data_IF_460296665182
#
_entry.id   IF_460296665182
#
_cell.length_a   1.000
_cell.length_b   1.000
_cell.length_c   1.000
_cell.angle_alpha   90.00
_cell.angle_beta   90.00
_cell.angle_gamma   90.00
#
_symmetry.space_group_name_H-M   'P 1'
#
loop_
_entity.id
_entity.type
_entity.pdbx_description
1 polymer ?
#
# COMPACT_ATOMS: atom_id res chain seq x y z
N UNK A 1 -23.86 -16.34 23.78
CA UNK A 1 -24.28 -15.81 25.03
C UNK A 1 -22.84 -15.49 25.68
N UNK A 2 -22.53 -13.90 25.42
CA UNK A 2 -21.75 -13.27 25.73
C UNK A 2 -21.11 -13.92 27.21
N UNK A 3 -20.07 -14.06 27.74
CA UNK A 3 -19.87 -14.52 28.97
C UNK A 3 -18.72 -12.67 29.58
N UNK A 4 -19.69 -12.28 30.35
CA UNK A 4 -19.03 -10.95 30.68
C UNK A 4 -17.11 -11.20 31.29
N UNK A 5 -17.35 -12.48 31.95
CA UNK A 5 -16.03 -12.30 32.54
C UNK A 5 -14.51 -12.42 31.32
N UNK A 6 -15.16 -13.24 30.31
CA UNK A 6 -13.99 -13.39 28.94
C UNK A 6 -13.20 -12.05 28.74
N UNK A 7 -13.88 -10.68 28.84
CA UNK A 7 -13.26 -9.43 28.32
C UNK A 7 -12.48 -9.12 29.41
N UNK A 8 -12.78 -9.50 30.69
CA UNK A 8 -12.43 -8.42 32.06
C UNK A 8 -10.99 -9.36 32.17
N UNK A 9 -11.06 -11.10 32.26
CA UNK A 9 -10.00 -11.89 32.27
C UNK A 9 -8.98 -11.69 31.41
N UNK A 10 -9.11 -11.33 29.86
CA UNK A 10 -8.38 -11.22 28.67
C UNK A 10 -7.96 -9.73 29.17
N UNK A 11 -8.66 -8.47 29.56
CA UNK A 11 -7.68 -7.60 30.08
C UNK A 11 -6.49 -8.00 31.14
N UNK A 12 -6.70 -8.35 32.16
CA UNK A 12 -6.09 -8.46 33.36
C UNK A 12 -4.85 -9.34 33.05
N UNK A 13 -4.89 -10.37 31.97
CA UNK A 13 -3.73 -11.34 31.70
C UNK A 13 -3.26 -9.96 30.68
N UNK A 14 -3.34 -9.26 29.56
CA UNK A 14 -2.60 -8.72 29.09
C UNK A 14 -2.44 -7.41 29.30
N UNK A 15 -2.87 -6.49 30.74
CA UNK A 15 -2.58 -5.51 31.47
C UNK A 15 -1.85 -6.17 32.55
N UNK A 16 -1.20 -7.08 32.69
CA UNK A 16 -0.61 -7.78 33.67
C UNK A 16 0.49 -6.45 34.37
N UNK A 17 0.84 -6.06 35.36
CA UNK A 17 1.68 -5.31 35.82
C UNK A 17 1.48 -3.67 35.40
N UNK A 18 0.86 -3.26 34.00
CA UNK A 18 0.73 -1.95 33.78
C UNK A 18 -0.92 -1.44 35.03
N UNK A 19 -0.44 0.03 35.00
CA UNK A 19 -1.87 0.41 36.03
C UNK A 19 -2.87 0.62 34.82
N UNK A 20 -4.65 1.15 35.37
CA UNK A 20 -5.65 0.83 34.46
C UNK A 20 -5.24 2.64 33.82
N UNK A 21 -4.70 3.37 34.20
CA UNK A 21 -4.01 4.52 33.40
C UNK A 21 -3.34 4.39 32.46
N UNK A 22 -2.19 3.47 32.70
CA UNK A 22 -1.55 3.44 31.67
C UNK A 22 -2.04 2.38 30.12
N UNK A 23 -2.83 1.61 30.50
CA UNK A 23 -3.71 1.21 29.17
C UNK A 23 -4.50 1.72 28.37
N UNK A 24 -5.13 3.12 29.46
CA UNK A 24 -6.32 3.96 29.09
C UNK A 24 -5.69 4.47 28.26
N UNK A 25 -4.50 4.76 28.81
CA UNK A 25 -3.77 6.37 27.88
C UNK A 25 -3.22 5.21 26.34
N UNK A 26 -2.75 4.40 26.21
CA UNK A 26 -2.27 3.46 25.00
C UNK A 26 -3.60 2.88 24.44
N UNK A 27 -4.38 3.16 24.94
CA UNK A 27 -5.92 2.58 24.23
C UNK A 27 -6.76 4.09 23.53
N UNK A 28 -5.97 5.32 23.80
CA UNK A 28 -6.48 6.64 23.56
C UNK A 28 -7.94 6.94 24.24
N UNK A 29 -8.28 6.37 25.54
CA UNK A 29 -9.42 6.34 26.45
C UNK A 29 -9.33 6.82 27.61
N UNK A 30 -10.32 7.77 28.15
CA UNK A 30 -10.15 8.27 29.77
C UNK A 30 -10.02 6.92 30.53
N UNK A 31 -9.52 7.56 31.76
CA UNK A 31 -9.25 5.83 32.92
C UNK A 31 -10.63 5.66 33.25
N UNK A 32 -11.36 6.74 33.34
CA UNK A 32 -12.52 6.42 33.95
C UNK A 32 -13.56 5.73 33.17
N UNK A 33 -13.50 5.50 31.97
CA UNK A 33 -14.33 5.08 30.81
C UNK A 33 -13.70 3.45 30.76
N UNK A 34 -12.35 3.07 31.38
CA UNK A 34 -12.10 1.64 31.29
C UNK A 34 -12.36 1.28 32.88
N UNK A 35 -12.49 1.69 33.84
CA UNK A 35 -12.38 1.24 35.26
C UNK A 35 -14.20 0.77 34.96
N UNK A 36 -15.04 1.68 33.93
CA UNK A 36 -16.51 1.21 34.23
C UNK A 36 -16.86 0.26 33.58
N UNK A 37 -15.98 0.10 32.41
CA UNK A 37 -16.34 -1.04 31.53
C UNK A 37 -15.99 -2.11 32.46
N UNK A 38 -14.61 -2.32 33.08
CA UNK A 38 -14.16 -3.39 34.00
C UNK A 38 -14.95 -3.69 34.99
N UNK A 39 -15.46 -2.68 35.83
CA UNK A 39 -16.74 -2.73 37.08
C UNK A 39 -18.16 -3.23 36.96
N UNK A 40 -18.13 -2.99 35.43
CA UNK A 40 -19.28 -3.74 35.29
C UNK A 40 -18.99 -4.99 34.45
N UNK A 41 -18.12 -5.51 34.50
CA UNK A 41 -17.61 -7.51 33.91
C UNK A 41 -18.03 -7.03 32.27
N UNK A 42 -17.89 -5.87 31.72
CA UNK A 42 -17.33 -6.15 30.02
C UNK A 42 -17.08 -4.84 29.29
N UNK A 43 -15.55 -5.49 29.05
CA UNK A 43 -15.03 -4.42 28.31
C UNK A 43 -15.85 -4.69 26.36
N UNK A 44 -16.53 -3.33 25.64
CA UNK A 44 -16.82 -3.84 24.69
C UNK A 44 -15.81 -3.89 23.04
N UNK A 45 -16.14 -4.60 22.33
CA UNK A 45 -15.20 -5.04 21.10
C UNK A 45 -14.16 -3.24 20.67
N UNK A 46 -15.07 -2.42 20.47
CA UNK A 46 -13.93 -1.34 20.14
C UNK A 46 -13.28 -0.90 21.33
N UNK A 47 -13.50 -1.44 22.17
CA UNK A 47 -12.29 -1.03 23.84
C UNK A 47 -11.40 -1.65 23.57
N UNK A 48 -11.78 -3.37 23.09
CA UNK A 48 -10.68 -4.37 23.00
C UNK A 48 -10.04 -4.00 21.92
N UNK A 49 -10.19 -3.67 20.61
CA UNK A 49 -9.15 -3.48 19.48
C UNK A 49 -8.24 -2.50 19.80
N UNK A 50 -9.06 -1.11 20.43
CA UNK A 50 -8.25 -0.20 21.21
C UNK A 50 -6.87 -0.52 22.16
N UNK A 51 -7.47 -1.27 23.04
CA UNK A 51 -6.46 -2.00 23.62
C UNK A 51 -5.05 -2.84 23.66
N UNK A 52 -5.96 -3.71 22.28
CA UNK A 52 -4.94 -4.47 21.74
C UNK A 52 -4.05 -3.54 20.52
N UNK A 53 -4.20 -2.91 19.92
CA UNK A 53 -3.64 -1.68 19.29
C UNK A 53 -2.55 -0.64 20.35
N UNK A 54 -3.19 -0.43 21.39
CA UNK A 54 -2.06 0.52 22.47
C UNK A 54 -1.71 -0.62 22.86
N UNK A 55 -1.32 -1.90 22.98
CA UNK A 55 -0.11 -2.32 23.99
C UNK A 55 0.87 -3.33 22.57
N UNK A 56 0.33 -3.11 21.28
CA UNK A 56 0.81 -3.56 19.85
C UNK A 56 0.35 -5.50 20.09
N UNK A 57 -0.71 -5.55 20.39
CA UNK A 57 -1.04 -7.26 20.54
C UNK A 57 -1.85 -6.86 19.07
N UNK A 58 -2.15 -8.34 18.66
CA UNK A 58 -3.06 -8.54 17.48
C UNK A 58 -4.43 -8.50 17.26
N UNK A 59 -5.13 -6.99 17.07
CA UNK A 59 -6.49 -6.81 17.67
C UNK A 59 -7.63 -8.40 16.63
N UNK A 60 -7.44 -8.90 15.96
CA UNK A 60 -8.12 -10.11 15.76
C UNK A 60 -7.97 -11.33 16.80
N UNK A 61 -6.56 -11.70 16.58
CA UNK A 61 -6.24 -12.54 17.73
C UNK A 61 -7.50 -12.12 19.30
N UNK A 62 -7.03 -10.89 20.16
CA UNK A 62 -7.88 -10.60 21.04
C UNK A 62 -9.49 -10.78 21.02
N UNK A 63 -9.67 -10.47 20.10
CA UNK A 63 -11.68 -10.45 19.59
C UNK A 63 -11.63 -11.91 19.60
N UNK A 64 -11.10 -12.79 18.98
CA UNK A 64 -11.35 -14.11 19.17
C UNK A 64 -10.98 -14.49 20.58
N UNK A 65 -9.97 -14.38 21.32
CA UNK A 65 -9.95 -14.21 23.06
C UNK A 65 -11.15 -14.36 23.56
N UNK A 66 -11.60 -12.70 23.42
CA UNK A 66 -12.77 -12.47 23.88
C UNK A 66 -14.03 -12.78 23.98
N UNK A 67 -14.04 -13.49 22.65
CA UNK A 67 -15.63 -14.46 22.07
C UNK A 67 -16.28 -13.82 21.30
N UNK A 68 -15.62 -12.39 20.76
CA UNK A 68 -16.60 -11.29 19.78
C UNK A 68 -16.25 -12.20 18.17
N UNK A 69 -15.25 -12.88 18.13
CA UNK A 69 -14.99 -13.72 16.60
C UNK A 69 -15.29 -15.30 16.95
N UNK A 70 -15.31 -16.32 16.09
CA UNK A 70 -14.92 -17.57 16.35
C UNK A 70 -13.68 -17.97 15.36
N UNK A 71 -13.11 -18.59 16.31
CA UNK A 71 -11.57 -18.78 15.29
C UNK A 71 -11.86 -19.39 14.21
N UNK A 72 -12.91 -20.71 13.81
CA UNK A 72 -13.30 -20.20 12.46
C UNK A 72 -13.36 -19.29 11.47
N UNK A 73 -14.11 -17.88 11.75
CA UNK A 73 -14.36 -17.19 11.51
C UNK A 73 -13.10 -16.53 10.77
N UNK A 74 -12.00 -16.10 11.27
CA UNK A 74 -10.46 -16.27 11.55
C UNK A 74 -9.60 -17.22 10.22
N UNK A 75 -10.04 -18.43 10.54
CA UNK A 75 -9.22 -19.10 9.69
C UNK A 75 -9.97 -19.47 8.48
N UNK A 76 -11.03 -18.91 7.92
CA UNK A 76 -11.81 -19.22 6.65
C UNK A 76 -11.53 -18.12 5.46
N UNK A 77 -11.32 -16.73 6.23
CA UNK A 77 -11.71 -15.96 5.18
C UNK A 77 -10.96 -14.37 5.55
N UNK A 78 -10.09 -14.64 5.82
CA UNK A 78 -8.85 -13.00 6.36
C UNK A 78 -7.78 -13.34 5.81
N UNK A 79 -7.72 -12.51 4.21
CA UNK A 79 -7.00 -12.54 3.15
C UNK A 79 -6.83 -10.88 3.50
N UNK A 80 -6.28 -10.33 4.19
CA UNK A 80 -5.39 -8.94 4.07
C UNK A 80 -4.03 -8.94 3.41
N UNK A 81 -4.27 -9.16 2.23
CA UNK A 81 -3.75 -8.53 1.07
C UNK A 81 -3.30 -7.07 0.74
N UNK A 82 -2.29 -6.86 1.02
CA UNK A 82 -1.82 -5.49 0.60
C UNK A 82 -1.25 -5.59 -0.66
N UNK A 83 -1.97 -5.75 -1.69
CA UNK A 83 -1.89 -5.71 -3.37
C UNK A 83 -0.14 -4.94 -3.44
N UNK A 84 -0.35 -3.39 -2.65
CA UNK A 84 1.06 -2.83 -3.13
C UNK A 84 2.59 -3.35 -2.67
N UNK A 85 2.27 -4.69 -1.94
CA UNK A 85 3.82 -5.14 -1.21
C UNK A 85 4.26 -6.34 -1.55
N UNK A 86 3.04 -7.00 -2.54
CA UNK A 86 2.98 -8.78 -2.59
C UNK A 86 4.11 -8.44 -4.02
N UNK A 87 4.85 -9.38 -4.16
CA UNK A 87 5.92 -9.64 -5.45
C UNK A 87 5.25 -10.06 -6.39
N UNK A 88 5.36 -9.82 -7.90
CA UNK A 88 5.08 -10.47 -8.67
C UNK A 88 5.30 -11.86 -8.85
N UNK A 89 6.07 -12.27 -7.81
CA UNK A 89 5.97 -14.16 -8.38
C UNK A 89 4.90 -14.41 -7.23
N UNK A 90 4.65 -13.67 -6.22
CA UNK A 90 3.64 -14.41 -5.75
C UNK A 90 1.99 -13.52 -5.95
N UNK A 91 2.34 -12.92 -6.40
CA UNK A 91 0.79 -12.78 -7.57
C UNK A 91 0.52 -13.50 -9.28
N UNK A 92 2.07 -14.14 -9.38
CA UNK A 92 1.46 -15.07 -10.71
C UNK A 92 1.31 -16.57 -9.71
N UNK A 93 2.02 -17.00 -8.57
CA UNK A 93 1.53 -18.21 -7.96
C UNK A 93 -0.09 -17.76 -7.58
N UNK A 94 -0.51 -17.22 -7.13
CA UNK A 94 -1.97 -16.71 -7.30
C UNK A 94 -2.88 -17.30 -8.02
N UNK A 95 -2.49 -16.08 -9.02
CA UNK A 95 -3.15 -16.18 -10.14
C UNK A 95 -3.33 -17.76 -11.11
N UNK A 96 -2.15 -18.67 -11.09
CA UNK A 96 -1.78 -19.71 -11.10
C UNK A 96 -2.66 -20.64 -10.68
N UNK A 97 -2.67 -20.86 -9.35
CA UNK A 97 -3.73 -21.62 -8.13
C UNK A 97 -5.21 -21.10 -8.78
N UNK A 98 -5.63 -20.09 -9.25
CA UNK A 98 -6.91 -19.60 -9.24
C UNK A 98 -7.14 -20.51 -10.79
N UNK A 99 -6.40 -20.47 -12.00
CA UNK A 99 -6.66 -21.20 -13.07
C UNK A 99 -6.56 -22.39 -12.67
N UNK A 100 -5.68 -23.44 -11.63
CA UNK A 100 -5.76 -24.60 -11.45
C UNK A 100 -7.06 -25.10 -10.77
N UNK A 101 -7.32 -24.61 -9.61
CA UNK A 101 -8.76 -23.97 -9.22
C UNK A 101 -10.28 -23.98 -10.10
N UNK A 102 -10.46 -22.88 -10.75
CA UNK A 102 -11.27 -22.82 -12.21
C UNK A 102 -11.81 -23.70 -12.63
N UNK A 103 -13.38 -23.81 -12.40
CA UNK A 103 -14.28 -24.73 -12.76
C UNK A 103 -14.08 -24.84 -14.30
N UNK A 104 -14.66 -26.13 -14.90
CA UNK A 104 -14.17 -26.30 -16.46
C UNK A 104 -14.99 -24.88 -17.03
N UNK A 105 -16.29 -24.68 -16.98
CA UNK A 105 -16.86 -23.80 -17.09
C UNK A 105 -16.62 -22.46 -17.16
N UNK A 106 -15.76 -21.61 -16.97
CA UNK A 106 -15.11 -20.07 -16.58
C UNK A 106 -14.66 -19.42 -18.02
N UNK A 107 -14.67 -20.11 -19.53
CA UNK A 107 -13.90 -19.88 -20.65
C UNK A 107 -15.33 -19.13 -21.27
N UNK A 108 -15.47 -17.86 -21.57
CA UNK A 108 -16.14 -16.89 -21.99
C UNK A 108 -15.27 -16.01 -21.89
N UNK A 109 -14.49 -15.73 -22.89
CA UNK A 109 -14.01 -14.33 -23.74
C UNK A 109 -14.96 -13.90 -24.71
N UNK A 110 -15.75 -13.30 -24.11
CA UNK A 110 -16.36 -12.04 -24.77
C UNK A 110 -15.79 -11.12 -25.78
N UNK A 111 -14.87 -11.93 -26.94
CA UNK A 111 -14.10 -11.08 -27.70
C UNK A 111 -15.24 -10.09 -28.62
N UNK A 112 -15.20 -9.25 -27.94
CA UNK A 112 -16.25 -8.04 -28.55
C UNK A 112 -15.23 -6.62 -29.21
N UNK A 113 -14.21 -7.47 -30.29
CA UNK A 113 -13.44 -6.82 -31.43
C UNK A 113 -14.24 -7.26 -32.71
N UNK A 114 -15.41 -6.43 -33.18
CA UNK A 114 -15.66 -5.77 -34.08
C UNK A 114 -14.93 -5.12 -35.04
N UNK A 115 -14.39 -6.58 -35.83
CA UNK A 115 -13.89 -5.73 -37.06
C UNK A 115 -14.40 -4.74 -37.97
N UNK A 116 -14.68 -3.88 -38.00
CA UNK A 116 -15.49 -3.12 -39.37
C UNK A 116 -14.28 -2.41 -40.41
N UNK A 117 -13.79 -4.03 -41.45
CA UNK A 117 -13.29 -3.26 -42.75
C UNK A 117 -13.95 -2.46 -43.42
N UNK A 118 -13.49 -0.64 -43.25
CA UNK A 118 -13.42 0.09 -44.50
C UNK A 118 -11.69 0.57 -45.14
N UNK A 119 -11.79 -0.66 -46.10
CA UNK A 119 -10.44 -0.05 -47.12
C UNK A 119 -10.69 1.10 -47.59
N UNK A 120 -10.86 1.86 -47.76
CA UNK A 120 -10.43 3.30 -47.96
C UNK A 120 -9.40 3.39 -49.28
N UNK A 121 -9.20 3.22 -50.61
CA UNK A 121 -8.03 2.99 -51.49
C UNK A 121 -7.08 4.13 -51.20
N UNK A 122 -6.19 4.12 -51.13
CA UNK A 122 -5.41 5.32 -51.45
C UNK A 122 -4.21 5.03 -52.37
N UNK A 123 -3.91 5.46 -53.31
CA UNK A 123 -3.15 4.73 -54.68
C UNK A 123 -1.83 5.61 -54.41
N UNK A 124 -0.57 4.86 -54.10
CA UNK A 124 0.40 5.04 -54.48
C UNK A 124 1.18 6.94 -53.90
N UNK A 125 2.44 6.83 -53.67
CA UNK A 125 3.72 6.78 -53.30
C UNK A 125 4.38 7.38 -52.42
N UNK A 126 5.45 6.60 -51.86
CA UNK A 126 6.61 6.94 -50.70
C UNK A 126 7.33 5.88 -50.41
N UNK A 127 8.81 5.10 -50.74
CA UNK A 127 9.23 3.68 -50.37
C UNK A 127 9.20 4.51 -48.77
N UNK A 128 9.36 2.96 -48.23
CA UNK A 128 9.25 2.84 -46.89
C UNK A 128 10.99 3.64 -46.22
N UNK A 129 10.62 4.48 -45.05
CA UNK A 129 11.93 5.26 -44.71
C UNK A 129 12.39 4.03 -43.21
N UNK A 130 13.27 3.74 -43.44
CA UNK A 130 13.96 3.18 -42.26
C UNK A 130 13.28 3.38 -41.26
N UNK A 131 13.04 2.95 -40.19
CA UNK A 131 12.82 3.46 -38.35
C UNK A 131 13.95 4.18 -37.94
N UNK A 132 13.91 5.46 -38.51
CA UNK A 132 15.19 6.20 -37.66
C UNK A 132 14.44 6.41 -35.77
N UNK A 133 15.04 5.76 -35.07
CA UNK A 133 15.15 6.02 -33.72
C UNK A 133 14.83 7.61 -33.72
N UNK A 134 13.21 7.26 -33.39
CA UNK A 134 12.83 8.80 -32.46
C UNK A 134 13.86 9.18 -31.27
N UNK A 135 15.06 9.34 -31.08
CA UNK A 135 16.01 9.87 -29.93
C UNK A 135 14.75 10.75 -29.09
N UNK A 136 13.83 10.24 -27.94
CA UNK A 136 13.11 10.84 -27.27
C UNK A 136 13.73 12.00 -26.75
N UNK A 137 13.23 13.16 -27.30
CA UNK A 137 14.05 14.39 -26.98
C UNK A 137 14.10 15.22 -25.62
N UNK A 138 13.44 14.61 -24.85
CA UNK A 138 13.23 14.74 -23.00
C UNK A 138 14.94 15.18 -22.56
N UNK A 139 15.89 15.02 -23.24
CA UNK A 139 17.10 15.77 -22.65
C UNK A 139 17.60 16.62 -22.87
N UNK A 140 16.79 17.70 -23.58
CA UNK A 140 17.82 19.21 -24.56
C UNK A 140 17.66 20.22 -22.96
N UNK A 141 16.54 19.98 -22.07
CA UNK A 141 16.82 21.49 -21.24
C UNK A 141 17.39 21.17 -20.06
N UNK A 142 18.53 21.91 -20.01
CA UNK A 142 19.53 22.84 -19.48
C UNK A 142 18.58 22.51 -17.91
N UNK A 143 19.28 22.05 -16.41
CA UNK A 143 18.52 21.93 -15.41
C UNK A 143 18.25 23.49 -15.21
N UNK A 144 18.84 24.74 -15.53
CA UNK A 144 19.27 25.73 -15.21
C UNK A 144 17.46 26.79 -16.26
N UNK A 145 17.15 26.03 -17.22
CA UNK A 145 16.09 26.49 -17.77
C UNK A 145 14.27 26.00 -17.36
N UNK A 146 14.80 24.97 -16.38
CA UNK A 146 13.62 24.50 -15.69
C UNK A 146 12.55 25.35 -14.68
N UNK A 147 11.51 25.24 -14.69
CA UNK A 147 10.81 26.45 -13.78
C UNK A 147 10.97 25.90 -12.59
N UNK A 148 11.55 26.56 -11.86
CA UNK A 148 11.75 26.61 -9.84
C UNK A 148 13.11 26.03 -10.03
N UNK A 149 13.69 26.27 -11.01
CA UNK A 149 15.81 26.17 -10.64
C UNK A 149 16.22 26.89 -9.62
N UNK A 150 16.76 26.48 -8.40
CA UNK A 150 17.30 27.09 -7.26
C UNK A 150 18.38 26.26 -7.45
N UNK A 151 20.21 27.27 -8.07
CA UNK A 151 20.93 26.31 -8.04
C UNK A 151 21.98 26.04 -6.77
N UNK A 152 20.86 26.65 -5.20
CA UNK A 152 21.63 26.87 -4.19
C UNK A 152 20.81 25.50 -2.84
N UNK A 153 19.63 24.81 -3.35
CA UNK A 153 18.99 23.78 -3.59
C UNK A 153 19.76 22.66 -4.10
N UNK A 154 20.16 22.60 -5.12
CA UNK A 154 21.10 21.18 -6.13
C UNK A 154 22.12 21.02 -5.61
N UNK A 155 22.96 22.16 -5.35
CA UNK A 155 24.15 22.06 -4.86
C UNK A 155 24.19 21.55 -3.23
N UNK A 156 22.96 21.44 -2.31
CA UNK A 156 23.15 21.36 -1.06
C UNK A 156 22.32 19.40 -1.32
N UNK A 157 21.77 18.92 -2.25
CA UNK A 157 21.38 17.91 -2.92
C UNK A 157 22.10 16.91 -3.51
N UNK A 158 23.71 17.43 -3.56
CA UNK A 158 24.51 16.37 -4.00
C UNK A 158 25.79 17.27 -3.78
N UNK A 159 26.31 16.90 -2.79
CA UNK A 159 27.63 17.53 -2.55
C UNK A 159 29.18 16.69 -3.47
N UNK A 160 29.56 17.79 -4.61
CA UNK A 160 30.48 17.18 -5.20
C UNK A 160 30.17 17.55 -6.35
N UNK A 161 28.63 18.52 -6.61
CA UNK A 161 28.34 19.81 -8.14
C UNK A 161 29.38 20.62 -7.94
N UNK A 162 30.72 21.00 -8.14
CA UNK A 162 31.59 22.15 -8.91
C UNK A 162 30.80 23.37 -9.79
N UNK A 163 29.90 24.04 -9.36
CA UNK A 163 29.55 25.02 -10.56
C UNK A 163 30.72 25.91 -11.58
N UNK A 164 32.16 25.64 -11.15
CA UNK A 164 33.23 25.98 -12.02
C UNK A 164 33.48 25.73 -13.13
N UNK A 165 33.01 24.24 -13.45
CA UNK A 165 33.21 23.53 -14.17
C UNK A 165 32.27 24.00 -15.76
N UNK A 166 31.19 24.62 -15.30
CA UNK A 166 30.37 25.08 -16.52
C UNK A 166 31.17 26.56 -17.27
N UNK A 167 31.65 27.05 -17.05
CA UNK A 167 32.43 27.94 -17.25
C UNK A 167 33.49 27.86 -18.42
N UNK A 168 34.09 26.74 -18.46
CA UNK A 168 35.15 26.81 -19.73
C UNK A 168 34.93 26.18 -20.27
N UNK A 169 33.39 25.31 -20.33
CA UNK A 169 32.75 25.01 -22.09
C UNK A 169 32.26 25.94 -22.72
N UNK A 170 32.87 27.27 -22.34
CA UNK A 170 31.55 28.44 -23.41
C UNK A 170 32.76 28.91 -23.85
N UNK A 171 34.28 28.76 -23.57
CA UNK A 171 35.49 28.80 -24.14
C UNK A 171 36.29 28.68 -25.56
N UNK A 172 35.44 27.48 -25.52
CA UNK A 172 35.93 26.90 -26.70
C UNK A 172 35.28 26.43 -28.18
N UNK A 173 34.36 27.03 -28.33
CA UNK A 173 33.06 27.13 -29.08
C UNK A 173 32.60 28.97 -29.68
N UNK A 174 33.67 29.46 -30.02
CA UNK A 174 33.24 30.45 -30.87
C UNK A 174 33.23 30.56 -32.07
N UNK A 175 33.24 30.74 -33.21
CA UNK A 175 33.53 29.92 -34.72
C UNK A 175 34.30 31.29 -35.06
#
# INVERSE_FOLDING_TARGET
MKTPDMTVNWYRRVADGMTVNAVATAADMTQSTLDRQIKRGNIPAPSVIAIARGLDLNPVSALVECGYLAAEEVAGDVQIIDWTTVSDSELCAEVLRRIKDAPADRDEATDDTDNATETEDVEDTAPARPLTIVEDRADRVSPSQRPGYDPEKLAALAPGYSIEEEREGRANNQP
#
